data_IF_641513111892
#
_entry.id   IF_641513111892
#
_cell.length_a   1.000
_cell.length_b   1.000
_cell.length_c   1.000
_cell.angle_alpha   90.00
_cell.angle_beta   90.00
_cell.angle_gamma   90.00
#
_symmetry.space_group_name_H-M   'P 1'
#
loop_
_entity.id
_entity.type
_entity.pdbx_description
1 polymer ?
#
# COMPACT_ATOMS: atom_id res chain seq x y z
N UNK A 1 25.77 -34.02 -54.93
CA UNK A 1 25.30 -32.88 -53.86
C UNK A 1 24.34 -33.35 -52.58
N UNK A 2 25.69 -32.64 -51.43
CA UNK A 2 25.20 -32.86 -50.04
C UNK A 2 24.63 -31.28 -49.78
N UNK A 3 23.18 -31.07 -49.33
CA UNK A 3 22.60 -30.02 -48.19
C UNK A 3 22.71 -30.29 -47.23
N UNK A 4 23.37 -29.39 -46.53
CA UNK A 4 23.92 -28.69 -44.97
C UNK A 4 22.73 -28.39 -44.81
N UNK A 5 21.84 -28.86 -43.45
CA UNK A 5 20.68 -28.80 -43.11
C UNK A 5 21.38 -27.43 -41.71
N UNK A 6 21.50 -26.33 -41.84
CA UNK A 6 21.73 -25.33 -40.94
C UNK A 6 20.86 -25.03 -39.79
N UNK A 7 20.96 -25.69 -38.67
CA UNK A 7 19.72 -25.62 -37.70
C UNK A 7 19.91 -24.32 -36.79
N UNK A 8 19.31 -23.10 -37.08
CA UNK A 8 19.80 -22.22 -35.86
C UNK A 8 18.58 -22.48 -34.48
N UNK A 9 19.52 -22.81 -33.83
CA UNK A 9 19.15 -22.63 -32.34
C UNK A 9 18.69 -21.02 -32.24
N UNK A 10 17.24 -20.95 -31.73
CA UNK A 10 17.00 -19.62 -31.52
C UNK A 10 17.33 -20.14 -29.57
N UNK A 11 18.05 -18.90 -28.62
CA UNK A 11 18.42 -19.17 -27.75
C UNK A 11 16.96 -18.22 -26.63
N UNK A 12 16.21 -18.81 -26.81
CA UNK A 12 15.01 -17.95 -25.64
C UNK A 12 15.92 -17.32 -24.60
N UNK A 13 16.81 -16.49 -24.51
CA UNK A 13 16.65 -15.24 -22.91
C UNK A 13 15.60 -15.14 -22.67
N UNK A 14 14.66 -15.91 -21.88
CA UNK A 14 13.65 -15.49 -20.64
C UNK A 14 14.69 -15.00 -19.52
N UNK A 15 14.69 -13.45 -20.05
CA UNK A 15 15.08 -12.30 -19.28
C UNK A 15 14.28 -12.58 -17.68
N UNK A 16 14.66 -13.19 -16.78
CA UNK A 16 14.08 -13.04 -15.77
C UNK A 16 14.11 -10.89 -15.57
N UNK A 17 12.53 -10.93 -15.69
CA UNK A 17 12.62 -9.55 -15.35
C UNK A 17 11.90 -9.21 -13.96
N UNK A 18 13.05 -8.92 -13.13
CA UNK A 18 13.19 -9.01 -11.68
C UNK A 18 11.95 -7.22 -11.64
N UNK A 19 10.81 -7.77 -11.19
CA UNK A 19 9.85 -6.63 -11.11
C UNK A 19 10.43 -5.83 -9.56
N UNK A 20 10.61 -4.45 -10.01
CA UNK A 20 10.73 -3.86 -8.80
C UNK A 20 9.34 -3.66 -8.21
N UNK A 21 9.31 -3.71 -6.71
CA UNK A 21 7.90 -3.59 -5.88
C UNK A 21 6.46 -4.42 -7.03
N UNK A 22 6.41 -5.48 -5.70
CA UNK A 22 4.91 -5.96 -6.99
C UNK A 22 3.81 -5.24 -6.59
N UNK A 23 2.35 -5.20 -6.91
CA UNK A 23 1.39 -4.80 -6.17
C UNK A 23 0.13 -5.71 -6.54
N UNK A 24 -0.32 -6.58 -6.09
CA UNK A 24 -1.18 -7.48 -6.43
C UNK A 24 -2.83 -6.60 -5.52
N UNK A 25 -3.65 -7.15 -6.27
CA UNK A 25 -4.70 -6.94 -5.97
C UNK A 25 -5.26 -7.88 -5.20
N UNK A 26 -5.74 -7.49 -3.54
CA UNK A 26 -6.30 -8.97 -3.02
C UNK A 26 -7.60 -9.28 -2.87
N UNK A 27 -8.57 -8.44 -3.49
CA UNK A 27 -9.84 -8.47 -3.17
C UNK A 27 -10.85 -9.79 -3.66
N UNK A 28 -10.49 -10.35 -4.69
CA UNK A 28 -11.27 -11.54 -4.49
C UNK A 28 -11.12 -12.69 -3.69
N UNK A 29 -12.34 -13.42 -3.64
CA UNK A 29 -11.72 -14.91 -3.25
C UNK A 29 -11.97 -14.93 -1.71
N UNK A 30 -12.72 -14.04 -1.20
CA UNK A 30 -12.92 -13.92 0.62
C UNK A 30 -14.12 -14.70 0.75
N UNK A 31 -14.26 -15.03 2.03
CA UNK A 31 -15.27 -15.91 2.37
C UNK A 31 -15.34 -14.74 4.11
N UNK A 32 -17.15 -14.20 3.95
CA UNK A 32 -17.42 -13.60 5.31
C UNK A 32 -18.52 -14.33 6.31
N UNK A 33 -18.51 -13.72 7.53
CA UNK A 33 -19.57 -14.46 8.55
C UNK A 33 -19.70 -13.37 9.79
N UNK A 34 -20.51 -12.61 10.16
CA UNK A 34 -21.13 -11.79 10.60
C UNK A 34 -21.99 -12.28 12.05
N UNK A 35 -21.41 -11.76 13.06
CA UNK A 35 -21.50 -12.28 14.16
C UNK A 35 -20.17 -12.80 15.83
N UNK A 36 -20.63 -12.58 16.52
CA UNK A 36 -19.59 -13.16 17.71
C UNK A 36 -19.47 -14.66 17.44
N UNK A 37 -17.74 -14.75 17.53
CA UNK A 37 -17.24 -16.30 17.07
C UNK A 37 -17.48 -16.77 18.66
N UNK A 38 -18.33 -17.92 19.17
CA UNK A 38 -17.83 -18.15 20.39
C UNK A 38 -16.72 -19.21 20.89
N UNK A 39 -15.61 -18.26 20.93
CA UNK A 39 -14.79 -19.22 21.56
C UNK A 39 -13.17 -18.34 21.55
N UNK A 40 -12.03 -18.63 21.49
CA UNK A 40 -10.38 -18.21 21.10
C UNK A 40 -10.61 -18.48 20.03
N UNK A 41 -10.50 -17.36 19.49
CA UNK A 41 -10.03 -17.61 17.53
C UNK A 41 -8.84 -18.04 16.70
N UNK A 42 -8.07 -18.51 18.16
CA UNK A 42 -6.64 -18.62 17.74
C UNK A 42 -6.71 -20.63 17.81
N UNK A 43 -7.52 -21.23 18.38
CA UNK A 43 -8.32 -22.31 18.50
C UNK A 43 -9.59 -23.00 17.66
N UNK A 44 -9.50 -21.68 16.51
CA UNK A 44 -10.80 -21.96 15.33
C UNK A 44 -10.04 -21.95 14.02
N UNK A 45 -8.73 -22.01 14.09
CA UNK A 45 -7.88 -21.70 12.41
C UNK A 45 -8.72 -23.56 12.39
N UNK A 46 -9.03 -23.74 11.13
CA UNK A 46 -9.81 -24.85 10.45
C UNK A 46 -11.31 -25.45 10.78
N UNK A 47 -11.76 -24.89 12.13
CA UNK A 47 -12.78 -25.61 12.43
C UNK A 47 -14.55 -24.70 12.74
N UNK A 48 -13.96 -24.14 11.40
CA UNK A 48 -15.55 -23.06 11.44
C UNK A 48 -16.22 -23.28 10.78
N UNK A 49 -17.65 -23.75 11.96
CA UNK A 49 -18.61 -24.75 11.19
C UNK A 49 -19.56 -23.56 10.63
N UNK A 50 -20.34 -23.48 9.85
CA UNK A 50 -21.67 -23.00 9.27
C UNK A 50 -21.39 -22.03 7.98
N UNK A 51 -22.46 -21.90 7.72
CA UNK A 51 -22.52 -21.00 6.52
C UNK A 51 -21.67 -19.73 6.20
N UNK A 52 -20.53 -19.42 5.18
CA UNK A 52 -19.82 -18.37 5.08
C UNK A 52 -20.10 -17.82 3.89
N UNK A 53 -20.52 -16.23 3.44
CA UNK A 53 -20.70 -16.05 2.40
C UNK A 53 -19.43 -15.58 1.67
N UNK A 54 -20.06 -16.07 0.15
CA UNK A 54 -18.75 -15.54 -0.47
C UNK A 54 -18.72 -14.06 -0.93
N UNK A 55 -17.86 -13.50 -0.70
CA UNK A 55 -17.44 -11.81 -1.05
C UNK A 55 -16.21 -11.30 -1.84
N UNK A 56 -16.25 -10.30 -2.50
CA UNK A 56 -15.65 -9.33 -2.91
C UNK A 56 -15.10 -8.25 -2.65
N UNK A 57 -14.10 -7.50 -2.30
CA UNK A 57 -13.75 -6.47 -1.38
C UNK A 57 -13.95 -5.18 -2.53
N UNK A 58 -14.03 -4.19 -1.99
CA UNK A 58 -14.68 -3.83 -1.11
C UNK A 58 -16.10 -4.08 -0.59
N UNK A 59 -16.28 -4.85 0.47
CA UNK A 59 -17.32 -5.19 1.28
C UNK A 59 -17.99 -4.56 2.39
N UNK A 60 -18.90 -4.23 2.80
CA UNK A 60 -19.78 -3.78 4.13
C UNK A 60 -20.87 -4.75 4.65
N UNK A 61 -21.01 -4.92 5.63
CA UNK A 61 -22.09 -5.95 6.36
C UNK A 61 -23.35 -4.74 6.28
N UNK A 62 -23.20 -3.48 6.40
CA UNK A 62 -23.87 -2.36 6.31
C UNK A 62 -25.13 -1.70 5.09
N UNK A 63 -24.50 -2.53 4.32
CA UNK A 63 -25.00 -1.79 2.46
C UNK A 63 -25.71 -1.48 2.60
N UNK A 64 -27.25 -2.05 3.39
CA UNK A 64 -28.36 -1.76 3.52
C UNK A 64 -29.28 -1.81 4.69
N UNK A 65 -28.27 -1.50 5.58
CA UNK A 65 -28.77 -1.08 7.22
C UNK A 65 -29.45 -0.19 6.88
N UNK A 66 -29.05 1.25 6.60
CA UNK A 66 -29.71 2.88 6.33
C UNK A 66 -30.70 3.31 5.46
N UNK A 67 -30.91 1.74 4.52
CA UNK A 67 -31.67 2.31 3.21
C UNK A 67 -33.27 1.37 3.81
N UNK A 68 -32.70 0.06 4.48
CA UNK A 68 -34.01 -0.24 4.51
C UNK A 68 -34.89 0.01 6.42
N UNK A 69 -36.04 0.70 6.24
CA UNK A 69 -36.42 1.40 7.78
C UNK A 69 -37.07 0.00 9.01
N UNK A 70 -36.97 -1.45 8.23
CA UNK A 70 -37.19 -2.66 9.36
C UNK A 70 -35.61 -3.20 9.75
N UNK A 71 -34.28 -2.51 9.04
CA UNK A 71 -33.12 -3.13 9.10
C UNK A 71 -32.67 -2.43 10.60
N UNK A 72 -32.32 -2.85 11.73
CA UNK A 72 -31.22 -2.78 12.85
C UNK A 72 -29.95 -2.25 11.95
N UNK A 73 -29.40 -1.32 12.43
CA UNK A 73 -27.91 -0.49 11.69
C UNK A 73 -27.13 -1.75 12.61
N UNK A 74 -26.56 -2.89 12.42
CA UNK A 74 -25.67 -3.97 12.92
C UNK A 74 -24.56 -3.22 13.30
N UNK A 75 -24.44 -3.17 15.03
CA UNK A 75 -22.90 -2.73 15.18
C UNK A 75 -22.51 -4.23 15.86
N UNK A 76 -20.75 -4.39 15.77
CA UNK A 76 -20.67 -5.56 16.21
C UNK A 76 -19.21 -6.32 15.41
N UNK A 77 -19.23 -7.86 15.49
CA UNK A 77 -17.81 -8.30 14.60
C UNK A 77 -18.60 -8.99 13.54
N UNK A 78 -17.21 -8.76 12.47
CA UNK A 78 -17.26 -9.76 11.21
C UNK A 78 -16.56 -10.12 11.35
N UNK A 79 -16.15 -11.44 10.18
CA UNK A 79 -14.67 -11.73 9.99
C UNK A 79 -14.82 -11.98 8.68
N UNK A 80 -13.81 -12.12 8.14
CA UNK A 80 -13.24 -12.40 7.00
C UNK A 80 -12.35 -13.48 7.10
N UNK A 81 -12.56 -14.32 6.00
CA UNK A 81 -11.20 -15.48 5.76
C UNK A 81 -10.98 -15.43 4.46
N UNK A 82 -9.33 -16.16 4.05
CA UNK A 82 -9.36 -16.53 2.67
C UNK A 82 -8.10 -17.38 2.51
N UNK A 83 -8.18 -18.78 1.74
CA UNK A 83 -6.70 -19.21 1.92
C UNK A 83 -5.83 -18.61 0.20
N UNK A 84 -5.08 -18.84 0.45
CA UNK A 84 -4.23 -18.33 -0.39
C UNK A 84 -2.54 -19.07 -0.55
N UNK A 85 -2.35 -19.39 -1.38
CA UNK A 85 -0.80 -20.13 -1.66
C UNK A 85 0.27 -18.95 -2.15
N UNK A 86 0.88 -18.41 -1.19
CA UNK A 86 2.45 -17.78 -1.33
C UNK A 86 3.47 -18.48 -2.20
N UNK A 87 3.58 -17.82 -3.51
CA UNK A 87 4.75 -18.44 -4.57
C UNK A 87 5.87 -19.00 -3.20
N UNK A 88 6.80 -19.80 -4.17
CA UNK A 88 7.91 -20.88 -3.07
C UNK A 88 8.86 -19.85 -3.38
N UNK A 89 9.20 -18.88 -3.72
CA UNK A 89 10.16 -18.29 -4.79
C UNK A 89 10.45 -16.72 -3.70
N UNK A 90 9.27 -16.41 -3.22
CA UNK A 90 8.51 -15.09 -2.59
C UNK A 90 9.65 -15.36 -1.02
N UNK A 91 10.05 -16.35 -0.61
CA UNK A 91 10.29 -16.63 0.48
C UNK A 91 12.14 -15.49 1.10
N UNK A 92 12.56 -15.11 0.64
CA UNK A 92 13.59 -14.12 0.40
C UNK A 92 12.92 -12.65 0.44
N UNK A 93 11.54 -12.63 -0.22
CA UNK A 93 10.85 -11.36 -0.09
C UNK A 93 10.06 -10.94 1.28
N UNK A 94 9.93 -9.46 1.36
CA UNK A 94 9.23 -9.16 2.29
C UNK A 94 7.65 -8.74 1.77
N UNK A 95 6.42 -9.47 2.59
CA UNK A 95 5.36 -9.34 2.22
C UNK A 95 4.64 -8.65 3.14
N UNK A 96 3.76 -7.69 2.30
CA UNK A 96 2.40 -6.39 3.23
C UNK A 96 1.34 -7.44 3.01
N UNK A 97 0.11 -7.42 3.28
CA UNK A 97 -0.64 -6.42 3.51
C UNK A 97 -1.28 -5.31 3.72
N UNK A 98 -1.85 -4.50 2.36
CA UNK A 98 -2.11 -3.06 2.82
C UNK A 98 -3.64 -2.42 2.42
N UNK A 99 -4.40 -2.04 3.57
CA UNK A 99 -5.93 -1.88 3.82
C UNK A 99 -6.07 -0.69 3.44
N UNK A 100 -6.82 -0.42 2.32
CA UNK A 100 -7.22 1.26 2.50
C UNK A 100 -8.19 1.41 3.31
N UNK A 101 -8.47 0.97 3.86
CA UNK A 101 -9.83 1.13 5.07
C UNK A 101 -10.77 0.17 5.64
N UNK A 102 -10.60 -0.27 6.82
CA UNK A 102 -11.32 -1.17 7.91
C UNK A 102 -12.35 -0.38 8.90
N UNK A 103 -13.53 -0.59 8.75
CA UNK A 103 -14.24 -0.12 9.54
C UNK A 103 -14.99 -0.83 10.94
N UNK A 104 -13.99 -0.83 11.99
CA UNK A 104 -13.76 0.72 12.82
C UNK A 104 -12.25 0.24 13.60
N UNK A 105 -12.41 -1.26 14.15
CA UNK A 105 -10.94 -1.52 14.25
C UNK A 105 -11.03 -2.77 14.02
N UNK A 106 -9.66 -3.78 13.77
CA UNK A 106 -9.28 -4.94 13.12
C UNK A 106 -8.21 -5.58 14.05
N UNK A 107 -7.86 -6.92 13.35
CA UNK A 107 -7.16 -7.56 13.87
C UNK A 107 -6.95 -8.71 12.77
N UNK A 108 -5.36 -9.19 12.05
CA UNK A 108 -4.92 -9.34 10.75
C UNK A 108 -4.09 -10.66 11.30
N UNK A 109 -4.95 -12.08 10.95
CA UNK A 109 -4.19 -13.12 11.55
C UNK A 109 -4.02 -13.72 10.20
N UNK A 110 -2.89 -14.14 10.26
CA UNK A 110 -2.27 -15.51 9.04
C UNK A 110 -1.75 -16.47 9.78
N UNK A 111 -2.43 -18.13 9.62
CA UNK A 111 -2.27 -19.32 9.94
C UNK A 111 -2.35 -19.63 11.70
N UNK A 112 -3.39 -18.71 12.30
CA UNK A 112 -3.89 -18.33 13.47
C UNK A 112 -2.99 -17.34 14.02
N UNK A 113 -2.11 -16.77 13.94
CA UNK A 113 -0.66 -16.02 14.17
C UNK A 113 -1.31 -14.50 14.39
N UNK A 114 -1.71 -13.63 14.83
CA UNK A 114 -2.21 -12.35 14.94
C UNK A 114 -0.65 -11.70 14.30
N UNK A 115 -0.83 -11.17 13.42
CA UNK A 115 0.29 -10.57 12.95
C UNK A 115 -0.05 -8.79 12.72
N UNK A 116 -0.99 -8.63 13.09
CA UNK A 116 -1.06 -6.89 13.16
C UNK A 116 -2.74 -6.51 13.63
N UNK A 117 -2.83 -5.27 14.13
CA UNK A 117 -4.05 -4.83 14.51
C UNK A 117 -4.43 -2.88 13.77
N UNK A 118 -5.77 -2.92 13.83
CA UNK A 118 -5.57 -1.30 13.69
C UNK A 118 -6.80 -0.75 14.44
N UNK A 119 -6.72 0.69 14.20
CA UNK A 119 -8.01 1.47 15.35
C UNK A 119 -7.79 2.53 14.29
N UNK A 120 -8.64 2.72 13.68
CA UNK A 120 -9.32 3.66 12.88
C UNK A 120 -10.40 2.92 11.61
N UNK A 121 -11.06 3.80 11.71
CA UNK A 121 -11.96 3.80 10.60
C UNK A 121 -11.76 4.26 8.65
N UNK A 122 -10.96 4.95 9.00
CA UNK A 122 -10.83 5.51 7.48
C UNK A 122 -9.22 5.38 7.17
N UNK A 123 -8.59 5.36 8.24
CA UNK A 123 -6.85 5.64 7.79
C UNK A 123 -6.50 4.09 6.71
N UNK A 124 -5.31 4.29 5.97
CA UNK A 124 -4.75 3.19 5.51
C UNK A 124 -3.84 2.91 6.51
N UNK A 125 -3.54 0.86 6.47
CA UNK A 125 -2.64 0.31 7.04
C UNK A 125 -1.91 -0.56 6.65
N UNK A 126 -0.66 -1.11 7.12
CA UNK A 126 0.34 -2.06 6.17
C UNK A 126 0.06 -3.04 7.49
N UNK A 127 0.11 -4.12 7.38
CA UNK A 127 0.92 -5.44 7.74
C UNK A 127 1.74 -6.19 7.05
N UNK A 128 2.63 -6.74 8.34
CA UNK A 128 3.92 -7.29 7.20
C UNK A 128 3.23 -8.93 7.64
N UNK A 129 3.56 -9.81 6.90
CA UNK A 129 3.32 -11.05 7.40
C UNK A 129 4.44 -12.13 7.05
N UNK A 130 5.42 -11.79 6.17
CA UNK A 130 6.26 -12.98 6.04
C UNK A 130 6.82 -14.03 6.89
N UNK A 131 6.94 -13.57 8.32
CA UNK A 131 7.52 -14.09 9.36
C UNK A 131 6.19 -15.61 9.46
N UNK A 132 5.07 -15.56 9.04
CA UNK A 132 3.79 -16.39 9.40
C UNK A 132 3.23 -16.97 8.56
N UNK A 133 3.94 -16.79 6.71
CA UNK A 133 3.61 -17.18 5.80
C UNK A 133 4.41 -18.74 5.84
N UNK A 134 3.70 -20.12 4.99
CA UNK A 134 4.05 -20.98 4.71
C UNK A 134 4.53 -20.88 2.94
N UNK A 135 5.48 -21.20 2.42
CA UNK A 135 5.49 -20.10 0.86
C UNK A 135 5.53 -21.66 0.45
N UNK A 136 4.89 -21.56 -1.00
CA UNK A 136 4.49 -22.91 -1.75
C UNK A 136 3.25 -23.63 -1.27
N UNK A 137 2.70 -23.63 0.01
CA UNK A 137 1.63 -24.15 0.59
C UNK A 137 0.03 -23.22 0.84
N UNK A 138 -0.62 -23.68 1.28
CA UNK A 138 -1.92 -23.24 1.72
C UNK A 138 -1.66 -22.43 3.07
N UNK A 139 -2.29 -21.30 2.88
CA UNK A 139 -1.84 -20.55 4.32
C UNK A 139 -3.78 -19.74 4.46
N UNK A 140 -4.38 -19.46 5.94
CA UNK A 140 -5.69 -19.57 6.07
C UNK A 140 -4.89 -17.89 6.28
N UNK A 141 -5.66 -17.04 5.84
CA UNK A 141 -5.88 -15.47 6.17
C UNK A 141 -7.24 -15.27 7.08
N UNK A 142 -7.33 -14.40 8.10
CA UNK A 142 -8.19 -13.87 9.01
C UNK A 142 -8.24 -12.14 9.03
N UNK A 143 -9.26 -11.40 9.45
CA UNK A 143 -9.53 -10.65 9.71
C UNK A 143 -10.31 -10.26 9.95
N UNK A 144 -10.37 -9.90 12.08
CA UNK A 144 -11.43 -10.00 12.31
C UNK A 144 -11.77 -8.25 12.45
N UNK A 145 -12.76 -7.96 12.02
CA UNK A 145 -13.38 -6.34 12.20
C UNK A 145 -14.74 -6.14 13.10
N UNK A 146 -14.34 -5.00 13.98
CA UNK A 146 -15.39 -4.57 14.98
C UNK A 146 -15.91 -2.96 14.77
N UNK A 147 -17.03 -2.72 14.26
CA UNK A 147 -17.62 -1.49 14.71
C UNK A 147 -18.50 -1.28 15.18
N UNK A 148 -18.43 -1.78 16.90
CA UNK A 148 -19.00 -1.62 17.89
C UNK A 148 -18.94 -0.10 18.29
N UNK A 149 -19.57 0.33 18.67
CA UNK A 149 -19.60 1.93 19.11
C UNK A 149 -18.16 1.93 20.17
N UNK A 150 -17.84 2.97 20.03
CA UNK A 150 -16.37 3.24 20.97
C UNK A 150 -15.87 4.80 21.36
N UNK A 151 -15.34 4.83 22.69
CA UNK A 151 -15.44 6.74 22.98
C UNK A 151 -14.11 6.41 22.36
N UNK A 152 -12.92 5.78 21.89
CA UNK A 152 -10.82 5.86 21.43
C UNK A 152 -11.33 5.69 19.88
N UNK A 153 -12.21 5.99 19.40
CA UNK A 153 -11.77 5.75 17.71
C UNK A 153 -13.13 6.86 17.02
N UNK A 154 -12.90 7.21 16.34
CA UNK A 154 -13.71 8.54 15.71
C UNK A 154 -14.39 7.79 14.34
N UNK A 155 -15.70 8.04 14.37
CA UNK A 155 -16.54 8.81 14.76
C UNK A 155 -16.83 8.19 16.31
N UNK A 156 -16.71 8.98 17.44
CA UNK A 156 -16.95 8.82 18.51
C UNK A 156 -18.96 8.48 18.96
N UNK A 157 -19.39 9.59 17.95
CA UNK A 157 -20.83 9.66 18.13
C UNK A 157 -21.24 8.76 16.50
N UNK A 158 -22.02 7.40 17.34
CA UNK A 158 -22.22 6.57 16.02
C UNK A 158 -24.03 7.27 15.92
N UNK A 159 -24.53 7.10 16.99
CA UNK A 159 -26.10 8.00 16.58
C UNK A 159 -25.88 9.22 15.61
N UNK A 160 -24.85 10.08 15.39
CA UNK A 160 -24.84 10.99 14.45
C UNK A 160 -24.24 10.50 13.09
N UNK A 161 -23.27 9.27 12.80
CA UNK A 161 -22.53 9.12 11.77
C UNK A 161 -22.50 7.56 12.05
N UNK A 162 -23.56 7.24 11.00
CA UNK A 162 -23.35 5.75 10.37
C UNK A 162 -22.17 4.94 10.84
N UNK A 163 -21.65 4.17 11.49
CA UNK A 163 -19.81 3.01 11.27
C UNK A 163 -19.90 1.78 10.45
N UNK A 164 -19.49 2.06 9.09
CA UNK A 164 -19.87 1.19 7.88
C UNK A 164 -18.75 0.07 8.67
N UNK A 165 -19.53 -1.39 9.24
CA UNK A 165 -18.62 -2.17 9.28
C UNK A 165 -17.74 -3.07 8.19
N UNK A 166 -16.99 -3.73 8.09
CA UNK A 166 -16.11 -4.25 7.08
C UNK A 166 -14.61 -3.90 6.54
N UNK A 167 -14.51 -4.52 5.49
CA UNK A 167 -13.33 -4.51 4.84
C UNK A 167 -14.13 -3.19 3.62
N UNK A 168 -14.06 -1.96 3.47
CA UNK A 168 -15.01 -1.45 3.00
C UNK A 168 -14.09 -0.47 1.76
N UNK A 169 -13.18 -0.71 2.18
CA UNK A 169 -12.08 -0.30 0.63
C UNK A 169 -11.18 -1.37 0.36
N UNK A 170 -10.37 -1.23 -0.71
CA UNK A 170 -9.77 -1.75 -1.42
C UNK A 170 -8.69 -2.44 -0.37
N UNK A 171 -7.93 -3.91 -1.04
CA UNK A 171 -6.81 -4.32 -0.26
C UNK A 171 -5.95 -5.21 -1.33
N UNK A 172 -4.20 -4.77 -0.83
CA UNK A 172 -3.76 -5.31 -1.80
C UNK A 172 -2.35 -5.84 -0.98
N UNK A 173 -1.97 -6.75 -1.94
CA UNK A 173 -0.81 -7.59 -1.33
C UNK A 173 0.36 -6.82 -2.17
N UNK A 174 1.34 -6.76 -1.01
CA UNK A 174 2.59 -5.86 -1.64
C UNK A 174 4.12 -6.33 -1.39
N UNK A 175 4.61 -7.15 -2.53
CA UNK A 175 6.02 -7.71 -2.09
C UNK A 175 7.40 -6.96 -3.13
N UNK A 176 8.19 -6.80 -1.71
CA UNK A 176 9.19 -6.30 -2.02
C UNK A 176 10.48 -7.20 -1.82
N UNK A 177 11.66 -6.12 -1.65
CA UNK A 177 13.24 -6.97 -1.49
C UNK A 177 13.27 -6.57 -0.03
N UNK A 178 14.24 -7.22 0.51
CA UNK A 178 14.53 -6.83 2.07
C UNK A 178 14.93 -5.42 2.31
N UNK A 179 15.33 -5.03 1.63
CA UNK A 179 15.52 -3.35 1.18
C UNK A 179 14.69 -3.07 -0.08
N UNK A 180 13.87 -1.70 0.24
CA UNK A 180 13.33 -0.75 -0.10
C UNK A 180 12.78 0.56 0.26
N UNK A 181 11.83 0.92 -0.78
CA UNK A 181 11.18 2.32 -0.28
C UNK A 181 10.32 1.63 0.77
N UNK A 182 10.42 2.47 2.02
CA UNK A 182 9.84 2.01 2.99
C UNK A 182 7.71 1.91 3.02
N UNK A 183 7.02 0.36 3.03
CA UNK A 183 6.20 0.72 3.39
C UNK A 183 5.56 0.49 4.59
N UNK A 184 6.16 0.42 5.55
CA UNK A 184 5.57 0.90 6.69
C UNK A 184 5.44 1.67 7.75
N UNK A 185 5.94 2.95 6.88
CA UNK A 185 6.23 4.30 7.63
C UNK A 185 4.56 4.76 7.44
N UNK A 186 3.66 4.40 8.66
CA UNK A 186 2.13 4.90 8.29
C UNK A 186 1.26 4.69 6.94
N UNK A 187 1.45 3.62 6.39
CA UNK A 187 1.06 2.75 4.99
C UNK A 187 1.35 4.25 3.91
N UNK A 188 2.25 4.93 4.39
CA UNK A 188 2.39 6.36 3.34
C UNK A 188 3.15 5.20 2.23
N UNK A 189 3.96 5.90 0.77
CA UNK A 189 4.22 5.36 -0.23
C UNK A 189 5.72 5.10 0.10
N UNK A 190 6.20 5.67 1.88
CA UNK A 190 7.79 6.27 1.97
C UNK A 190 8.31 7.16 0.86
N UNK A 191 7.43 8.02 0.17
CA UNK A 191 8.02 9.47 -0.87
C UNK A 191 6.99 10.44 -0.09
N UNK A 192 7.87 11.38 0.00
CA UNK A 192 7.16 12.57 0.58
C UNK A 192 7.46 14.12 -0.12
N UNK A 193 6.54 14.50 -0.17
CA UNK A 193 6.59 15.85 -1.28
C UNK A 193 6.70 17.16 -0.73
N UNK A 194 7.65 18.06 -0.39
CA UNK A 194 7.14 19.57 -0.07
C UNK A 194 7.39 20.23 -1.10
N UNK A 195 6.62 21.82 -1.19
CA UNK A 195 6.88 22.51 -2.02
C UNK A 195 7.29 23.99 -1.22
N UNK A 196 8.10 24.87 -1.87
CA UNK A 196 8.29 26.19 -1.59
C UNK A 196 8.40 27.11 -2.97
N UNK A 197 8.40 28.52 -2.08
CA UNK A 197 8.82 29.71 -3.51
C UNK A 197 8.07 29.33 -4.85
N UNK A 198 6.87 28.71 -4.69
CA UNK A 198 5.93 28.69 -5.91
C UNK A 198 5.55 30.05 -6.64
N UNK A 199 5.95 30.47 -7.71
CA UNK A 199 5.59 31.39 -8.86
C UNK A 199 5.37 30.78 -10.05
N UNK A 200 5.37 31.34 -10.98
CA UNK A 200 5.02 31.53 -12.33
C UNK A 200 6.31 31.72 -12.91
N UNK A 201 7.26 31.44 -12.53
CA UNK A 201 8.74 31.57 -12.77
C UNK A 201 9.75 30.50 -12.65
N UNK A 202 9.20 30.06 -10.92
CA UNK A 202 10.04 28.50 -10.14
C UNK A 202 9.01 28.09 -9.49
N UNK A 203 9.21 26.93 -9.04
CA UNK A 203 8.77 26.40 -8.11
C UNK A 203 9.68 25.26 -7.60
N UNK A 204 10.57 25.42 -6.44
CA UNK A 204 11.24 24.61 -5.22
C UNK A 204 10.78 23.28 -5.11
N UNK A 205 10.99 21.92 -5.47
CA UNK A 205 10.36 20.89 -4.79
C UNK A 205 11.28 20.32 -4.27
N UNK A 206 10.71 19.65 -3.14
CA UNK A 206 12.01 18.67 -2.15
C UNK A 206 11.21 17.60 -2.01
N UNK A 207 11.48 16.01 -2.71
CA UNK A 207 11.58 14.83 -2.53
C UNK A 207 12.30 14.22 -1.04
N UNK A 208 11.62 13.89 -0.26
CA UNK A 208 11.96 13.12 0.00
C UNK A 208 11.82 11.46 0.54
N UNK A 209 12.83 10.81 0.65
CA UNK A 209 12.38 9.49 0.72
C UNK A 209 12.74 8.66 1.75
N UNK A 210 12.14 8.08 2.03
CA UNK A 210 12.21 6.84 3.10
C UNK A 210 12.59 5.87 2.96
N UNK A 211 13.56 4.68 2.98
CA UNK A 211 14.42 3.70 2.98
C UNK A 211 14.77 2.87 4.06
N UNK A 212 14.08 1.46 3.78
CA UNK A 212 14.02 0.56 4.64
C UNK A 212 15.09 -0.74 4.35
N UNK A 213 15.56 -0.96 5.43
CA UNK A 213 16.81 -2.19 5.11
C UNK A 213 16.64 -3.26 6.04
N UNK A 214 16.29 -4.40 6.44
CA UNK A 214 16.05 -5.07 7.35
C UNK A 214 16.35 -6.30 7.31
N UNK A 215 18.25 -6.51 6.88
CA UNK A 215 18.97 -7.22 6.77
C UNK A 215 20.06 -7.16 7.15
N UNK A 216 20.91 -7.96 8.32
CA UNK A 216 22.12 -7.05 9.01
C UNK A 216 23.23 -6.42 8.33
N UNK A 217 23.33 -6.34 7.01
CA UNK A 217 24.60 -6.12 6.97
C UNK A 217 24.01 -4.55 5.72
N UNK A 218 24.95 -3.65 5.54
CA UNK A 218 24.88 -2.41 4.93
C UNK A 218 24.63 -2.97 3.30
N UNK A 219 24.23 -2.00 2.97
CA UNK A 219 23.63 -2.63 1.43
C UNK A 219 24.20 -1.37 0.62
N UNK A 220 24.79 -1.50 -1.19
CA UNK A 220 25.55 -0.30 -2.00
C UNK A 220 23.92 -0.39 -2.62
N UNK A 221 23.45 0.91 -2.59
CA UNK A 221 22.37 1.21 -3.39
C UNK A 221 22.78 2.59 -4.35
N UNK A 222 21.62 2.78 -5.17
CA UNK A 222 21.54 3.79 -5.78
C UNK A 222 20.22 4.12 -5.77
N UNK A 223 19.92 5.34 -5.48
CA UNK A 223 18.49 6.12 -5.51
C UNK A 223 18.53 7.87 -6.55
N UNK A 224 17.95 7.21 -6.89
CA UNK A 224 16.90 7.83 -8.88
C UNK A 224 15.89 8.18 -8.39
N UNK A 225 16.08 9.88 -8.19
CA UNK A 225 14.35 10.72 -8.11
C UNK A 225 14.42 11.07 -9.57
N UNK A 226 13.38 11.08 -10.15
CA UNK A 226 13.28 11.86 -11.22
C UNK A 226 11.85 12.54 -11.50
N UNK A 227 11.81 14.13 -11.91
CA UNK A 227 10.49 14.47 -12.10
C UNK A 227 10.09 14.79 -13.82
N UNK A 228 8.70 14.30 -13.84
CA UNK A 228 8.30 14.25 -15.44
C UNK A 228 6.85 15.40 -15.38
N UNK A 229 7.18 15.95 -16.71
CA UNK A 229 5.85 16.65 -17.01
C UNK A 229 4.62 15.33 -17.99
N UNK A 230 3.31 15.72 -17.57
CA UNK A 230 2.86 15.23 -18.41
C UNK A 230 2.64 14.40 -19.74
N UNK A 231 3.58 15.11 -20.01
CA UNK A 231 3.79 14.42 -21.28
C UNK A 231 5.03 13.68 -21.53
N UNK A 232 5.53 13.47 -20.35
CA UNK A 232 6.89 12.31 -19.97
C UNK A 232 7.88 12.93 -20.36
N UNK A 233 8.25 14.42 -20.31
CA UNK A 233 9.49 14.94 -21.27
C UNK A 233 9.73 15.21 -18.65
N UNK A 234 11.09 14.69 -19.30
CA UNK A 234 12.22 15.02 -17.70
C UNK A 234 12.42 16.13 -17.34
N UNK A 235 11.80 16.93 -16.11
CA UNK A 235 11.97 17.85 -15.75
C UNK A 235 13.00 18.11 -14.77
N UNK A 236 13.49 16.99 -14.08
CA UNK A 236 14.61 17.60 -12.86
C UNK A 236 14.90 15.57 -12.46
N UNK A 237 16.42 15.20 -12.90
CA UNK A 237 16.25 13.68 -11.93
C UNK A 237 17.66 14.30 -11.08
N UNK A 238 18.23 13.38 -10.35
CA UNK A 238 19.53 13.48 -9.32
C UNK A 238 19.41 11.89 -8.86
N UNK A 239 20.40 11.67 -8.81
CA UNK A 239 21.20 10.42 -8.12
C UNK A 239 21.89 10.50 -7.60
N UNK A 240 22.02 9.56 -5.99
CA UNK A 240 22.27 9.19 -5.32
C UNK A 240 22.99 7.91 -5.01
N UNK A 241 24.12 7.54 -4.61
CA UNK A 241 25.33 6.64 -4.47
C UNK A 241 25.33 6.62 -2.90
N UNK A 242 25.01 5.76 -2.13
CA UNK A 242 25.27 5.53 -0.49
C UNK A 242 25.20 3.92 -0.16
N UNK A 243 25.49 3.80 0.83
CA UNK A 243 25.53 2.55 1.93
C UNK A 243 23.83 2.77 2.28
N UNK A 244 23.27 1.78 2.43
CA UNK A 244 22.30 1.89 3.02
C UNK A 244 22.21 0.87 4.52
N UNK A 245 22.13 1.69 5.60
CA UNK A 245 22.93 0.69 6.87
C UNK A 245 21.56 0.06 7.35
N UNK A 246 22.15 -1.77 7.74
CA UNK A 246 21.28 -2.39 8.27
C UNK A 246 20.63 -1.37 9.53
N UNK A 247 18.66 -2.42 9.41
CA UNK A 247 18.08 -2.34 10.43
C UNK A 247 17.66 -1.00 11.07
N UNK A 248 16.78 -0.42 9.76
CA UNK A 248 15.80 0.34 10.29
C UNK A 248 15.74 1.44 9.01
N UNK A 249 15.35 2.33 9.25
CA UNK A 249 14.42 3.47 8.13
C UNK A 249 15.50 4.78 7.89
N UNK A 250 16.27 5.02 6.62
CA UNK A 250 16.95 5.67 6.43
C UNK A 250 16.28 7.25 5.58
N UNK A 251 16.53 8.43 5.73
CA UNK A 251 15.77 9.34 4.59
C UNK A 251 17.43 9.84 4.12
N UNK A 252 16.46 10.20 2.29
CA UNK A 252 17.25 10.90 1.55
C UNK A 252 16.14 12.16 1.00
N UNK A 253 17.11 13.03 0.79
CA UNK A 253 16.43 14.18 0.19
C UNK A 253 17.03 14.76 -1.18
N UNK A 254 15.79 15.20 -1.82
CA UNK A 254 16.41 15.62 -3.33
C UNK A 254 15.52 16.88 -3.41
N UNK A 255 16.10 17.86 -3.94
CA UNK A 255 16.11 19.40 -4.42
C UNK A 255 15.97 19.91 -5.29
N UNK A 256 14.83 19.98 -5.77
CA UNK A 256 14.41 20.64 -7.33
C UNK A 256 13.99 22.06 -7.91
N UNK A 257 14.43 22.56 -8.34
CA UNK A 257 13.92 23.63 -9.11
C UNK A 257 13.49 23.83 -10.60
N UNK A 258 12.21 23.86 -10.32
CA UNK A 258 11.28 23.92 -11.77
C UNK A 258 11.34 25.22 -11.89
N UNK A 259 11.63 25.56 -13.42
CA UNK A 259 11.61 26.60 -13.88
C UNK A 259 10.57 26.75 -15.19
N UNK A 260 9.30 27.64 -14.58
CA UNK A 260 8.16 28.17 -15.23
C UNK A 260 7.27 26.91 -15.03
N UNK A 261 7.36 26.40 -13.83
CA UNK A 261 6.00 25.29 -13.48
C UNK A 261 4.85 25.25 -14.56
N UNK A 262 4.12 24.71 -14.84
CA UNK A 262 2.79 24.56 -14.82
C UNK A 262 1.98 24.50 -13.88
N UNK A 263 1.27 24.95 -13.38
CA UNK A 263 0.33 24.91 -12.21
C UNK A 263 -0.50 24.48 -12.30
N UNK A 264 -1.46 24.06 -10.78
CA UNK A 264 -2.28 23.01 -11.05
C UNK A 264 -3.16 23.95 -9.92
N UNK A 265 -4.41 24.20 -10.80
CA UNK A 265 -5.51 24.80 -10.64
C UNK A 265 -6.95 23.68 -10.54
N UNK A 266 -6.84 23.05 -9.65
CA UNK A 266 -8.44 22.39 -9.23
C UNK A 266 -8.79 21.00 -10.71
N UNK A 267 -10.39 21.51 -10.65
CA UNK A 267 -11.02 21.36 -11.85
C UNK A 267 -10.55 22.31 -13.50
N UNK A 268 -9.96 23.39 -12.68
CA UNK A 268 -9.77 24.18 -14.34
C UNK A 268 -8.44 23.93 -15.69
N UNK A 269 -7.52 23.55 -14.20
CA UNK A 269 -6.85 22.59 -14.99
C UNK A 269 -5.63 21.85 -14.28
N UNK A 270 -6.12 20.81 -13.93
CA UNK A 270 -5.68 19.54 -13.27
C UNK A 270 -4.40 19.16 -13.35
N UNK A 271 -3.55 19.70 -13.84
CA UNK A 271 -2.07 19.66 -14.19
C UNK A 271 -1.14 19.07 -13.14
N UNK A 272 -0.36 17.36 -13.40
CA UNK A 272 0.36 16.89 -12.61
C UNK A 272 1.37 16.66 -13.22
N UNK A 273 2.68 16.68 -12.45
CA UNK A 273 3.86 16.03 -12.82
C UNK A 273 3.52 14.78 -12.07
N UNK A 274 4.95 13.62 -12.57
CA UNK A 274 4.73 12.56 -11.65
C UNK A 274 6.39 12.67 -11.40
N UNK A 275 6.41 12.29 -10.13
CA UNK A 275 7.52 12.34 -9.17
C UNK A 275 7.81 10.85 -9.19
N UNK A 276 9.03 10.08 -9.74
CA UNK A 276 9.19 8.78 -10.09
C UNK A 276 10.52 8.55 -9.20
N UNK A 277 10.72 7.92 -7.95
CA UNK A 277 12.04 7.50 -7.13
C UNK A 277 11.73 5.81 -7.19
N UNK A 278 13.20 5.31 -7.57
CA UNK A 278 14.24 4.60 -7.85
C UNK A 278 15.10 3.77 -7.21
N UNK A 279 15.25 2.65 -6.92
CA UNK A 279 15.91 2.28 -6.07
C UNK A 279 16.87 1.10 -6.53
N UNK A 280 18.13 1.36 -7.13
CA UNK A 280 19.11 0.26 -7.98
C UNK A 280 20.26 -0.22 -6.62
N UNK A 281 20.28 -1.73 -7.16
CA UNK A 281 21.21 -2.33 -6.80
C UNK A 281 22.28 -2.91 -7.45
N UNK A 282 23.61 -2.22 -8.02
CA UNK A 282 24.03 -3.70 -9.33
C UNK A 282 23.64 -3.37 -10.28
N UNK A 283 23.24 -1.92 -10.37
CA UNK A 283 22.30 -1.31 -12.00
C UNK A 283 20.93 -2.57 -12.00
N UNK A 284 20.35 -3.05 -11.40
CA UNK A 284 19.10 -3.61 -11.36
C UNK A 284 18.20 -2.85 -10.54
N UNK A 285 16.93 -2.63 -11.24
CA UNK A 285 15.81 -1.92 -10.24
C UNK A 285 15.51 -2.77 -9.51
N UNK A 286 14.89 -2.35 -8.17
CA UNK A 286 14.59 -3.03 -6.75
C UNK A 286 13.51 -2.76 -6.11
N UNK A 287 13.72 -1.18 -6.43
CA UNK A 287 12.26 -0.63 -6.00
C UNK A 287 11.64 0.49 -6.95
N UNK A 288 10.42 0.91 -7.01
CA UNK A 288 10.25 1.85 -7.73
C UNK A 288 8.81 2.52 -7.07
N UNK A 289 8.74 3.53 -6.57
CA UNK A 289 7.43 4.23 -6.41
C UNK A 289 6.94 5.82 -7.53
N UNK A 290 6.03 5.85 -7.61
CA UNK A 290 5.26 6.76 -8.41
C UNK A 290 4.69 7.52 -7.68
N UNK A 291 4.67 8.64 -7.37
CA UNK A 291 3.65 9.83 -7.07
C UNK A 291 3.33 11.23 -7.55
N UNK A 292 2.23 11.61 -7.64
CA UNK A 292 1.27 12.96 -8.48
C UNK A 292 2.15 13.85 -7.83
N UNK A 293 2.46 14.88 -8.96
CA UNK A 293 2.74 16.39 -8.53
C UNK A 293 2.02 17.76 -8.36
N UNK A 294 1.10 18.01 -8.27
CA UNK A 294 0.54 19.39 -8.04
C UNK A 294 1.03 20.93 -7.86
N UNK A 295 1.97 21.14 -8.49
CA UNK A 295 2.25 22.10 -8.20
C UNK A 295 1.18 23.28 -7.82
N UNK A 296 0.95 23.96 -6.27
CA UNK A 296 0.55 24.60 -6.32
C UNK A 296 0.72 25.72 -4.90
N UNK A 297 0.11 27.09 -4.69
CA UNK A 297 0.47 27.76 -3.55
C UNK A 297 -1.02 27.71 -2.99
N UNK A 298 -0.77 27.68 -1.56
CA UNK A 298 -2.45 28.01 -1.04
C UNK A 298 -1.67 28.93 0.65
N UNK A 299 -2.48 29.94 0.97
CA UNK A 299 -2.26 30.48 1.48
C UNK A 299 -3.46 30.77 2.84
N UNK A 300 -3.61 30.73 4.28
CA UNK A 300 -4.20 31.01 4.99
C UNK A 300 -3.85 32.63 5.75
N UNK A 301 -4.78 33.21 5.22
CA UNK A 301 -4.30 34.82 5.71
C UNK A 301 -5.62 35.37 6.97
N UNK A 302 -5.19 35.12 7.94
CA UNK A 302 -5.88 35.57 9.57
C UNK A 302 -6.91 36.94 9.48
N UNK A 303 -7.65 36.59 9.54
CA UNK A 303 -9.30 37.82 8.90
C UNK A 303 -9.81 37.81 7.73
N UNK A 304 -8.81 36.63 6.66
CA UNK A 304 -9.61 36.82 5.35
C UNK A 304 -9.79 35.58 4.88
N UNK A 305 -9.58 34.09 5.02
CA UNK A 305 -9.85 33.40 5.04
C UNK A 305 -8.79 32.22 4.26
N UNK A 306 -9.30 31.55 3.07
CA UNK A 306 -8.61 30.59 2.51
C UNK A 306 -7.97 30.89 0.94
N UNK A 307 -7.40 31.05 0.29
CA UNK A 307 -6.51 31.75 -0.76
C UNK A 307 -5.28 30.81 -1.59
#
# INVERSE_FOLDING_TARGET
>A
MKRGLCTLIFCLVLGLFTMARDVFTFNDGWQFKKGPFPGDIMKAVGVWEGIWEEVTLPHTWNARDMQVKANNFYQGVGYYRKTYIFPAEWHEKRLYFRFEGVGACCEVYVNGRLVGTHRGAYSAFVVEIQEEVKFGESNEIIVKVDNSMRLDVIPVNHNLFGVYGGIYRPVSLIVTERYNIAVTDHASPGVYITQKNISQNSADICVQVKLDNVTFQSVPVVLETAIYDQVGKQVGVQQHAFELSPQGIQKRECLFRIKRPHLWHGRKNPYLYRVVCRLYRDNELVDEVIQPLGIRKYEIVAGKGFY
#
